data_IF_885146530112
#
_entry.id   IF_885146530112
#
_cell.length_a   1.000
_cell.length_b   1.000
_cell.length_c   1.000
_cell.angle_alpha   90.00
_cell.angle_beta   90.00
_cell.angle_gamma   90.00
#
_symmetry.space_group_name_H-M   'P 1'
#
loop_
_entity.id
_entity.type
_entity.pdbx_description
1 polymer ?
#
# COMPACT_ATOMS: atom_id res chain seq x y z
N UNK A 1 22.21 -12.40 -14.92
CA UNK A 1 21.46 -12.05 -13.62
C UNK A 1 21.04 -11.01 -13.95
N UNK A 2 19.68 -10.70 -13.99
CA UNK A 2 19.26 -9.53 -14.50
C UNK A 2 18.61 -8.83 -12.88
N UNK A 3 19.39 -7.77 -12.80
CA UNK A 3 19.28 -6.85 -11.07
C UNK A 3 17.82 -5.91 -11.48
N UNK A 4 16.78 -7.08 -11.20
CA UNK A 4 15.69 -6.05 -11.18
C UNK A 4 15.61 -4.52 -10.05
N UNK A 5 15.89 -3.73 -11.03
CA UNK A 5 15.68 -2.44 -10.42
C UNK A 5 14.33 -2.38 -9.94
N UNK A 6 14.24 -2.12 -8.78
CA UNK A 6 12.75 -1.74 -8.32
C UNK A 6 12.99 -0.16 -8.17
N UNK A 7 12.10 0.01 -9.53
CA UNK A 7 12.02 1.55 -9.73
C UNK A 7 10.79 2.50 -9.02
N UNK A 8 11.59 3.30 -7.87
CA UNK A 8 10.66 3.56 -7.12
C UNK A 8 9.48 3.95 -7.36
N UNK A 9 8.70 3.35 -6.96
CA UNK A 9 6.65 3.88 -7.38
C UNK A 9 6.91 5.60 -6.79
N UNK A 10 6.83 6.25 -8.23
CA UNK A 10 6.86 7.40 -7.67
C UNK A 10 5.13 7.92 -7.89
N UNK A 11 4.52 8.00 -6.54
CA UNK A 11 2.91 8.59 -6.85
C UNK A 11 3.29 10.02 -7.56
N UNK A 12 2.91 10.26 -8.48
CA UNK A 12 2.05 11.87 -9.40
C UNK A 12 1.52 12.34 -8.43
N UNK A 13 0.79 11.94 -7.10
CA UNK A 13 -0.01 12.83 -5.92
C UNK A 13 1.38 12.81 -4.68
N UNK A 14 1.08 14.10 -3.80
CA UNK A 14 1.57 13.89 -2.48
C UNK A 14 0.42 13.39 -1.54
N UNK A 15 1.20 12.00 -1.35
CA UNK A 15 0.53 11.01 -0.58
C UNK A 15 0.01 11.43 0.69
N UNK A 16 0.68 12.48 1.10
CA UNK A 16 1.08 13.43 2.54
C UNK A 16 -0.37 14.70 2.48
N UNK A 17 -0.75 14.55 1.59
CA UNK A 17 -1.92 15.74 1.41
C UNK A 17 -3.54 14.83 1.19
N UNK A 18 -3.27 13.06 1.31
CA UNK A 18 -4.66 12.93 1.04
C UNK A 18 -4.83 12.02 2.72
N UNK A 19 -6.36 12.15 2.87
CA UNK A 19 -7.15 12.46 3.83
C UNK A 19 -6.65 10.55 4.42
N UNK A 20 -7.16 10.45 5.91
CA UNK A 20 -7.12 8.78 6.05
C UNK A 20 -7.86 7.95 5.72
N UNK A 21 -9.05 8.64 4.65
CA UNK A 21 -10.03 7.83 4.08
C UNK A 21 -9.56 7.84 2.79
N UNK A 22 -9.03 8.46 2.19
CA UNK A 22 -8.33 8.60 0.74
C UNK A 22 -7.19 7.75 0.82
N UNK A 23 -6.57 7.35 2.03
CA UNK A 23 -5.58 6.31 1.84
C UNK A 23 -5.54 4.89 1.60
N UNK A 24 -6.89 4.81 2.57
CA UNK A 24 -7.38 3.34 2.37
C UNK A 24 -8.21 3.00 0.79
N UNK A 25 -8.94 3.82 0.65
CA UNK A 25 -9.15 3.71 -0.66
C UNK A 25 -8.61 3.65 -1.82
N UNK A 26 -7.43 4.30 -1.74
CA UNK A 26 -6.07 4.15 -3.09
C UNK A 26 -5.43 2.82 -2.81
N UNK A 27 -5.37 2.64 -1.41
CA UNK A 27 -4.54 1.16 -1.32
C UNK A 27 -5.70 0.03 -1.69
N UNK A 28 -6.99 0.23 -1.66
CA UNK A 28 -7.99 -0.76 -2.05
C UNK A 28 -7.94 -0.99 -3.41
N UNK A 29 -7.74 0.38 -4.62
CA UNK A 29 -7.77 0.58 -5.52
C UNK A 29 -6.53 -0.58 -5.99
N UNK A 30 -5.37 0.06 -5.62
CA UNK A 30 -4.13 -0.90 -6.17
C UNK A 30 -4.16 -2.33 -5.94
N UNK A 31 -4.45 -2.89 -4.44
CA UNK A 31 -4.85 -4.18 -4.19
C UNK A 31 -6.00 -4.93 -5.48
N UNK A 32 -7.00 -4.20 -5.83
CA UNK A 32 -7.86 -4.44 -6.92
C UNK A 32 -6.97 -4.44 -7.98
N UNK A 33 -5.72 -4.03 -8.59
CA UNK A 33 -5.70 -3.32 -9.82
C UNK A 33 -4.23 -4.65 -9.54
N UNK A 34 -4.37 -5.83 -8.80
CA UNK A 34 -3.40 -6.83 -8.87
C UNK A 34 -1.88 -6.47 -8.94
N UNK A 35 -1.61 -5.20 -8.48
CA UNK A 35 -0.13 -4.83 -8.63
C UNK A 35 0.82 -5.95 -7.59
N UNK A 36 2.00 -5.84 -8.37
CA UNK A 36 3.39 -7.01 -7.45
C UNK A 36 3.62 -6.58 -6.12
N UNK A 37 2.99 -7.24 -5.24
CA UNK A 37 2.98 -7.50 -3.87
C UNK A 37 4.07 -6.37 -2.91
N UNK A 38 5.56 -6.01 -3.69
CA UNK A 38 6.72 -5.77 -3.32
C UNK A 38 6.03 -4.40 -3.37
N UNK A 39 5.70 -4.02 -4.98
CA UNK A 39 5.24 -2.52 -4.92
C UNK A 39 4.21 -1.57 -4.23
N UNK A 40 3.00 -3.08 -3.99
CA UNK A 40 2.27 -2.94 -2.75
C UNK A 40 2.45 -2.50 -1.43
N UNK A 41 3.60 -3.14 -0.89
CA UNK A 41 3.69 -3.10 0.38
C UNK A 41 4.15 -1.82 0.57
N UNK A 42 5.48 -1.24 0.02
CA UNK A 42 5.87 -0.45 -0.27
C UNK A 42 5.17 1.26 -0.41
N UNK A 43 4.08 1.11 -1.28
CA UNK A 43 3.70 2.44 -1.47
C UNK A 43 2.51 2.36 0.12
N UNK A 44 2.24 1.11 0.67
CA UNK A 44 1.60 1.08 1.91
C UNK A 44 2.13 1.44 2.91
N UNK A 45 3.45 1.40 2.95
CA UNK A 45 4.14 2.21 4.34
C UNK A 45 4.53 3.44 3.93
N UNK A 46 4.84 4.13 2.52
CA UNK A 46 5.10 5.19 2.24
C UNK A 46 3.17 6.22 2.60
N UNK A 47 2.53 5.43 2.61
CA UNK A 47 0.98 5.79 3.41
C UNK A 47 1.14 6.19 5.10
N UNK A 48 2.00 5.47 5.50
CA UNK A 48 2.03 5.26 6.77
C UNK A 48 1.22 3.86 7.25
N UNK A 49 1.13 2.80 6.40
CA UNK A 49 0.63 1.67 6.95
C UNK A 49 1.70 0.62 6.82
N UNK A 50 1.03 -0.19 7.91
CA UNK A 50 1.69 -1.65 7.19
C UNK A 50 0.63 -3.33 7.47
N UNK A 51 1.13 -4.13 5.84
CA UNK A 51 0.69 -5.21 5.77
C UNK A 51 0.11 -6.07 6.70
N UNK A 52 -0.92 -6.31 7.21
CA UNK A 52 -0.90 -8.37 8.24
C UNK A 52 -0.83 -8.62 8.25
N UNK A 53 -0.42 -10.34 8.25
CA UNK A 53 -0.77 -11.36 7.86
C UNK A 53 -2.12 -11.86 8.34
N UNK A 54 -2.98 -10.92 8.74
CA UNK A 54 -4.66 -11.33 8.11
C UNK A 54 -5.44 -10.85 7.02
N UNK A 55 -6.59 -11.03 6.99
CA UNK A 55 -7.14 -11.24 5.91
C UNK A 55 -8.18 -10.51 6.10
N UNK A 56 -8.67 -9.18 5.32
CA UNK A 56 -10.38 -8.99 5.78
C UNK A 56 -11.18 -9.83 4.57
N UNK A 57 -11.99 -10.40 5.34
CA UNK A 57 -13.11 -11.29 4.44
C UNK A 57 -14.21 -10.22 4.10
N UNK A 58 -14.66 -9.71 4.90
CA UNK A 58 -15.78 -8.52 4.26
C UNK A 58 -15.28 -8.09 2.69
N UNK A 59 -14.21 -7.69 2.56
CA UNK A 59 -13.36 -6.64 2.00
C UNK A 59 -12.85 -7.26 0.63
N UNK A 60 -12.77 -8.53 0.99
CA UNK A 60 -11.83 -9.59 0.20
C UNK A 60 -10.10 -9.03 -0.15
N UNK A 61 -9.72 -8.25 1.01
CA UNK A 61 -8.59 -7.64 1.16
C UNK A 61 -7.56 -7.61 2.15
N UNK A 62 -6.04 -7.58 2.72
CA UNK A 62 -5.39 -7.84 3.22
C UNK A 62 -5.70 -6.76 4.36
N UNK A 63 -5.59 -7.30 5.60
CA UNK A 63 -5.81 -5.95 6.50
C UNK A 63 -4.57 -4.77 6.70
N UNK A 64 -4.70 -3.49 6.61
CA UNK A 64 -4.11 -2.52 6.78
C UNK A 64 -4.23 -2.39 7.77
N UNK A 65 -2.73 -2.05 9.04
CA UNK A 65 -2.67 -0.91 9.99
C UNK A 65 -2.02 -0.27 10.05
N UNK A 66 -2.18 1.19 10.80
CA UNK A 66 -1.07 2.29 10.71
C UNK A 66 -0.10 1.73 11.43
N UNK A 67 0.94 2.21 10.59
CA UNK A 67 2.66 1.82 10.68
C UNK A 67 2.84 2.93 11.84
N UNK A 68 2.82 1.86 13.59
CA UNK A 68 2.97 2.81 14.64
C UNK A 68 4.86 2.67 14.77
N UNK A 69 5.37 3.76 13.90
CA UNK A 69 6.85 3.74 14.30
C UNK A 69 7.24 4.10 15.74
N UNK A 70 7.51 3.05 16.73
CA UNK A 70 8.13 3.45 17.57
C UNK A 70 9.39 4.27 17.80
#
# INVERSE_FOLDING_TARGET
MATALSAPVVTPFDVSSLSLQQRIDYLATLYLADIELVAFVEIARKLGYTLTGRWDCENDRPVLKPALYH
#
